data_IF_697981364944
#
_entry.id   IF_697981364944
#
_cell.length_a   1.000
_cell.length_b   1.000
_cell.length_c   1.000
_cell.angle_alpha   90.00
_cell.angle_beta   90.00
_cell.angle_gamma   90.00
#
_symmetry.space_group_name_H-M   'P 1'
#
loop_
_entity.id
_entity.type
_entity.pdbx_description
1 polymer ?
#
# COMPACT_ATOMS: atom_id res chain seq x y z
N UNK A 1 -38.34 3.73 26.15
CA UNK A 1 -36.78 2.96 26.67
C UNK A 1 -36.39 2.22 25.24
N UNK A 2 -37.61 1.69 24.24
CA UNK A 2 -37.48 0.77 23.18
C UNK A 2 -36.91 1.95 21.74
N UNK A 3 -37.62 3.26 21.98
CA UNK A 3 -37.33 3.86 20.64
C UNK A 3 -35.71 4.68 21.24
N UNK A 4 -35.59 5.24 21.83
CA UNK A 4 -34.63 5.77 22.44
C UNK A 4 -33.38 5.06 22.33
N UNK A 5 -33.39 3.63 22.63
CA UNK A 5 -32.08 2.61 21.99
C UNK A 5 -31.95 2.51 20.66
N UNK A 6 -33.27 2.84 19.95
CA UNK A 6 -33.27 2.19 18.83
C UNK A 6 -32.35 3.50 18.04
N UNK A 7 -32.71 4.62 18.42
CA UNK A 7 -32.24 5.98 18.19
C UNK A 7 -30.69 6.23 18.23
N UNK A 8 -30.29 5.82 19.88
CA UNK A 8 -28.74 5.82 20.03
C UNK A 8 -28.03 4.79 19.23
N UNK A 9 -28.71 3.46 18.74
CA UNK A 9 -28.07 3.02 17.76
C UNK A 9 -27.86 3.11 16.41
N UNK A 10 -29.00 3.80 15.94
CA UNK A 10 -29.12 4.95 14.63
C UNK A 10 -27.96 5.68 14.56
N UNK A 11 -27.70 6.77 15.74
CA UNK A 11 -26.89 7.70 15.86
C UNK A 11 -25.35 6.86 15.72
N UNK A 12 -24.80 6.19 16.35
CA UNK A 12 -23.53 5.84 16.62
C UNK A 12 -23.81 4.64 14.73
N UNK A 13 -24.47 4.20 14.24
CA UNK A 13 -24.20 3.54 13.34
C UNK A 13 -23.80 4.66 12.11
N UNK A 14 -24.93 6.06 11.85
CA UNK A 14 -24.07 7.19 11.26
C UNK A 14 -22.60 7.61 11.47
N UNK A 15 -22.41 7.71 13.04
CA UNK A 15 -20.89 7.95 13.13
C UNK A 15 -20.26 7.02 12.31
N UNK A 16 -20.68 5.74 12.12
CA UNK A 16 -19.30 4.85 12.12
C UNK A 16 -19.49 4.79 10.82
N UNK A 17 -20.46 5.13 10.11
CA UNK A 17 -20.56 5.27 8.81
C UNK A 17 -20.02 6.10 8.12
N UNK A 18 -19.73 7.53 8.27
CA UNK A 18 -18.77 8.64 8.05
C UNK A 18 -17.76 8.26 8.66
N UNK A 19 -16.90 8.24 9.53
CA UNK A 19 -16.19 7.62 10.00
C UNK A 19 -15.18 6.63 9.16
N UNK A 20 -15.86 5.60 8.54
CA UNK A 20 -15.74 4.56 7.41
C UNK A 20 -15.59 5.57 6.07
N UNK A 21 -16.17 6.49 5.64
CA UNK A 21 -16.31 7.33 4.62
C UNK A 21 -14.96 7.79 4.19
N UNK A 22 -15.01 8.71 5.78
CA UNK A 22 -13.65 9.49 5.46
C UNK A 22 -12.41 8.82 5.48
N UNK A 23 -12.30 7.91 6.23
CA UNK A 23 -11.18 6.57 6.52
C UNK A 23 -11.02 6.08 4.80
N UNK A 24 -12.29 5.70 3.75
CA UNK A 24 -11.95 5.38 2.74
C UNK A 24 -11.23 6.44 1.68
N UNK A 25 -12.05 8.13 1.54
CA UNK A 25 -11.50 8.73 1.03
C UNK A 25 -9.72 9.19 1.35
N UNK A 26 -9.29 8.75 2.51
CA UNK A 26 -8.16 9.59 2.74
C UNK A 26 -7.14 8.28 2.01
N UNK A 27 -7.72 6.99 2.32
CA UNK A 27 -6.85 6.12 2.03
C UNK A 27 -6.81 5.91 0.26
N UNK A 28 -7.71 6.22 -0.33
CA UNK A 28 -8.26 6.74 -1.84
C UNK A 28 -7.22 7.17 -2.50
N UNK A 29 -7.17 8.58 -1.97
CA UNK A 29 -6.28 9.63 -2.09
C UNK A 29 -4.23 9.27 -1.70
N UNK A 30 -4.58 8.71 -0.70
CA UNK A 30 -2.97 7.84 -0.26
C UNK A 30 -2.72 7.19 -2.02
N UNK A 31 -3.65 6.28 -2.48
CA UNK A 31 -3.23 5.47 -3.32
C UNK A 31 -2.83 6.23 -4.47
N UNK A 32 -3.64 6.66 -4.78
CA UNK A 32 -3.53 7.62 -6.33
C UNK A 32 -2.83 8.70 -6.45
N UNK A 33 -1.58 8.85 -5.13
CA UNK A 33 -0.10 9.19 -4.90
C UNK A 33 0.86 8.44 -5.34
N UNK A 34 0.38 7.06 -4.32
CA UNK A 34 1.81 5.98 -4.58
C UNK A 34 1.66 5.69 -6.53
N UNK A 35 0.12 5.71 -6.94
CA UNK A 35 0.62 4.96 -8.50
C UNK A 35 1.26 5.82 -9.33
N UNK A 36 0.85 7.97 -8.99
CA UNK A 36 1.48 8.96 -9.89
C UNK A 36 3.24 9.07 -9.32
N UNK A 37 3.32 8.21 -7.98
CA UNK A 37 4.83 8.08 -7.87
C UNK A 37 5.47 7.09 -8.25
N UNK A 38 4.58 5.40 -8.41
CA UNK A 38 5.43 4.49 -9.03
C UNK A 38 5.72 4.61 -10.41
N UNK A 39 5.34 5.76 -11.05
CA UNK A 39 5.55 6.33 -12.85
C UNK A 39 6.90 6.68 -13.04
N UNK A 40 7.19 7.75 -11.55
CA UNK A 40 8.24 8.10 -11.50
C UNK A 40 9.80 7.25 -10.57
N UNK A 41 9.37 6.10 -10.57
CA UNK A 41 10.61 4.62 -10.01
C UNK A 41 11.31 4.38 -11.08
N UNK A 42 12.74 4.90 -11.41
CA UNK A 42 13.23 4.30 -12.62
C UNK A 42 13.76 2.72 -12.24
N UNK A 43 14.21 2.16 -13.53
CA UNK A 43 14.76 0.46 -13.44
C UNK A 43 16.19 1.49 -13.02
N UNK A 44 16.68 0.80 -12.39
CA UNK A 44 18.24 1.05 -11.92
C UNK A 44 18.45 1.94 -10.45
N UNK A 45 17.31 2.27 -10.17
CA UNK A 45 17.78 3.25 -8.94
C UNK A 45 17.65 2.12 -7.84
N UNK A 46 18.28 2.73 -7.01
CA UNK A 46 18.39 2.15 -5.55
C UNK A 46 16.82 1.97 -4.67
N UNK A 47 16.90 0.71 -3.78
CA UNK A 47 15.37 0.66 -3.27
C UNK A 47 14.91 1.34 -2.35
N UNK A 48 15.74 2.40 -1.57
CA UNK A 48 16.10 3.07 -1.18
C UNK A 48 15.17 4.55 -1.90
N UNK A 49 15.90 5.06 -2.92
CA UNK A 49 15.76 6.26 -3.71
C UNK A 49 13.90 5.88 -4.28
N UNK A 50 13.36 4.81 -4.60
CA UNK A 50 12.35 4.17 -5.24
C UNK A 50 11.04 4.43 -4.01
N UNK A 51 11.91 4.34 -2.67
CA UNK A 51 10.63 4.16 -1.77
C UNK A 51 10.69 5.61 -0.88
N UNK A 52 11.63 6.68 -1.26
CA UNK A 52 11.36 7.85 -1.08
C UNK A 52 10.78 8.49 -1.83
N UNK A 53 10.41 8.11 -3.49
CA UNK A 53 9.72 8.70 -4.11
C UNK A 53 8.85 8.15 -3.77
N UNK A 54 7.86 7.06 -3.58
CA UNK A 54 6.55 6.42 -3.72
C UNK A 54 6.12 7.38 -2.07
N UNK A 55 6.95 7.30 -1.10
CA UNK A 55 6.26 7.93 0.13
C UNK A 55 5.82 7.01 1.00
N UNK A 56 6.58 5.72 1.55
CA UNK A 56 6.43 4.66 1.80
C UNK A 56 6.48 4.72 3.86
N UNK A 57 7.29 6.07 3.78
CA UNK A 57 8.33 6.08 5.14
C UNK A 57 7.16 5.81 6.26
N UNK A 58 6.24 6.29 6.23
CA UNK A 58 4.07 5.73 7.38
C UNK A 58 4.62 3.60 7.46
N UNK A 59 4.12 3.19 6.46
CA UNK A 59 4.37 1.56 6.83
C UNK A 59 5.82 1.26 6.52
N UNK A 60 7.02 1.34 7.07
CA UNK A 60 7.85 0.92 7.07
C UNK A 60 8.09 0.22 8.83
N UNK A 61 6.79 0.72 9.34
CA UNK A 61 7.16 0.56 10.89
C UNK A 61 5.90 -0.75 11.50
N UNK A 62 4.74 -1.36 10.16
CA UNK A 62 4.49 -2.13 10.16
C UNK A 62 5.16 -4.04 10.28
N UNK A 63 6.48 -3.96 9.69
CA UNK A 63 7.00 -4.95 9.63
C UNK A 63 8.11 -5.13 11.06
N UNK A 64 8.28 -6.46 11.44
CA UNK A 64 9.51 -6.56 12.19
C UNK A 64 10.57 -5.78 12.46
N UNK A 65 11.05 -5.07 11.14
CA UNK A 65 12.29 -4.36 10.63
C UNK A 65 11.97 -3.00 10.27
N UNK A 66 12.91 -1.87 10.85
CA UNK A 66 12.42 -0.41 11.34
C UNK A 66 12.53 -0.29 9.70
N UNK A 67 13.27 -0.67 8.47
CA UNK A 67 13.48 -0.56 7.51
C UNK A 67 13.07 -0.77 5.86
N UNK A 68 11.76 -1.57 5.98
CA UNK A 68 11.49 -2.52 4.93
C UNK A 68 9.84 -2.46 5.12
N UNK A 69 9.29 -1.82 3.83
CA UNK A 69 7.95 -2.13 3.25
C UNK A 69 7.91 -3.97 3.22
N UNK A 70 6.58 -4.73 3.40
CA UNK A 70 6.57 -6.00 3.34
C UNK A 70 7.12 -6.53 2.19
N UNK A 71 8.53 -7.20 2.36
CA UNK A 71 9.23 -7.64 1.06
C UNK A 71 8.50 -9.14 1.08
N UNK A 72 7.67 -8.99 -0.41
CA UNK A 72 6.96 -10.32 -0.84
C UNK A 72 8.52 -11.18 -1.58
N UNK A 73 8.42 -12.45 -1.08
CA UNK A 73 9.42 -13.15 -2.00
C UNK A 73 8.10 -14.35 -2.93
N UNK A 74 8.46 -14.21 -4.42
CA UNK A 74 7.72 -14.95 -4.98
C UNK A 74 8.64 -15.98 -6.17
N UNK A 75 8.60 -17.32 -5.96
CA UNK A 75 8.50 -18.36 -7.30
C UNK A 75 8.17 -18.13 -8.39
N UNK A 76 8.65 -17.96 -9.54
CA UNK A 76 8.29 -17.81 -10.90
C UNK A 76 9.27 -18.61 -11.68
N UNK A 77 8.98 -19.45 -12.43
CA UNK A 77 9.82 -20.87 -13.40
C UNK A 77 11.03 -21.01 -12.72
N UNK A 78 11.34 -21.12 -11.64
CA UNK A 78 12.35 -21.93 -10.46
C UNK A 78 13.13 -20.58 -10.37
N UNK A 79 12.92 -19.47 -10.57
CA UNK A 79 13.16 -17.90 -10.00
C UNK A 79 12.69 -17.38 -8.79
N UNK A 80 13.54 -16.79 -7.89
CA UNK A 80 12.99 -16.22 -6.72
C UNK A 80 12.95 -14.16 -7.13
N UNK A 81 11.63 -14.06 -7.02
CA UNK A 81 11.61 -12.52 -7.51
C UNK A 81 11.38 -11.87 -6.22
N UNK A 82 12.12 -10.86 -5.81
CA UNK A 82 11.39 -9.86 -4.62
C UNK A 82 11.05 -8.92 -4.73
N UNK A 83 10.03 -8.17 -4.52
CA UNK A 83 9.18 -7.12 -4.68
C UNK A 83 8.81 -6.02 -2.81
N UNK A 84 8.69 -5.01 -3.36
CA UNK A 84 7.67 -4.42 -1.85
C UNK A 84 6.37 -4.48 -3.13
N UNK A 85 5.47 -4.82 -2.07
CA UNK A 85 3.80 -4.41 -2.62
C UNK A 85 3.15 -3.55 -1.50
N UNK A 86 2.55 -2.74 -2.66
CA UNK A 86 2.00 -1.54 -2.14
C UNK A 86 0.10 -2.17 -2.01
N UNK A 87 -0.15 -1.92 -0.51
CA UNK A 87 -1.84 -2.02 -0.72
C UNK A 87 -2.65 -1.19 -1.41
N UNK A 88 -3.90 -1.85 -1.99
CA UNK A 88 -4.96 -1.19 -2.40
C UNK A 88 -6.19 -1.12 -1.45
N UNK A 89 -7.16 0.10 -1.69
CA UNK A 89 -7.94 -0.60 -1.40
C UNK A 89 -9.52 -1.05 -1.59
N UNK A 90 -9.20 -1.46 -3.24
CA UNK A 90 -10.21 -2.27 -3.61
C UNK A 90 -9.62 -3.17 -3.99
N UNK A 91 -10.05 -4.78 -3.65
CA UNK A 91 -9.71 -6.06 -3.90
C UNK A 91 -10.06 -6.64 -5.27
N UNK A 92 -9.87 -5.54 -6.10
CA UNK A 92 -10.27 -6.22 -7.56
C UNK A 92 -8.68 -5.56 -8.25
N UNK A 93 -8.25 -4.78 -8.21
CA UNK A 93 -6.80 -4.96 -8.67
C UNK A 93 -5.91 -5.12 -8.00
N UNK A 94 -4.80 -5.65 -9.16
CA UNK A 94 -3.32 -5.73 -8.57
C UNK A 94 -2.82 -4.94 -7.98
N UNK A 95 -1.71 -5.14 -6.92
CA UNK A 95 -1.39 -4.27 -5.83
C UNK A 95 0.18 -3.89 -6.75
N UNK A 96 0.19 -2.63 -6.23
CA UNK A 96 1.59 -1.84 -6.48
C UNK A 96 2.65 -2.70 -6.45
N UNK A 97 4.07 -3.18 -7.07
CA UNK A 97 4.70 -3.90 -7.23
C UNK A 97 6.03 -3.25 -7.43
N UNK A 98 7.23 -3.02 -6.82
CA UNK A 98 8.74 -3.14 -7.02
C UNK A 98 9.60 -4.03 -7.01
N UNK A 99 9.90 -4.44 -8.11
CA UNK A 99 10.48 -5.35 -8.00
C UNK A 99 11.95 -5.18 -7.88
N UNK A 100 13.17 -6.09 -7.04
CA UNK A 100 14.58 -5.64 -7.17
C UNK A 100 15.09 -6.84 -6.48
N UNK A 101 16.68 -6.22 -7.43
CA UNK A 101 17.53 -7.52 -7.03
C UNK A 101 18.22 -7.37 -5.56
N UNK A 102 18.19 -8.44 -4.77
CA UNK A 102 18.45 -8.53 -2.92
C UNK A 102 19.92 -8.35 -2.72
N UNK A 103 20.79 -8.47 -3.69
CA UNK A 103 22.20 -8.25 -3.25
C UNK A 103 22.46 -6.80 -3.56
N UNK A 104 21.87 -6.12 -5.34
CA UNK A 104 22.32 -4.95 -5.36
C UNK A 104 21.57 -4.02 -4.60
N UNK A 105 20.20 -4.46 -4.00
CA UNK A 105 19.04 -3.63 -4.21
C UNK A 105 18.72 -2.36 -4.87
N UNK A 106 19.31 -2.81 -6.61
CA UNK A 106 18.74 -1.78 -7.35
C UNK A 106 17.16 -2.51 -7.85
N UNK A 107 16.22 -0.98 -8.48
CA UNK A 107 15.15 -1.82 -9.11
C UNK A 107 15.37 -2.25 -10.51
N UNK A 108 14.99 -3.59 -10.33
CA UNK A 108 15.01 -4.37 -11.45
C UNK A 108 13.47 -4.42 -12.27
N UNK A 109 12.58 -4.03 -12.08
CA UNK A 109 11.31 -3.81 -12.55
C UNK A 109 10.01 -2.77 -11.97
N UNK A 110 8.95 -2.55 -12.50
CA UNK A 110 7.58 -2.15 -11.33
C UNK A 110 6.68 -2.11 -12.51
N UNK A 111 5.88 -2.25 -11.43
CA UNK A 111 4.19 -2.42 -11.70
C UNK A 111 3.41 -2.00 -11.14
N UNK A 112 2.96 -0.59 -11.57
CA UNK A 112 2.21 0.32 -11.43
C UNK A 112 0.78 0.23 -10.95
N UNK A 113 0.39 -0.84 -11.18
CA UNK A 113 -1.49 -1.48 -11.40
C UNK A 113 -2.41 -0.80 -12.30
N UNK A 114 -3.08 -1.66 -12.39
CA UNK A 114 -4.50 -0.78 -13.58
C UNK A 114 -5.79 -1.09 -12.65
#
# INVERSE_FOLDING_TARGET
MKKLLLYFSAFVGIICLITKIIGFYRTEKLINQYYKNCEKVEIGMTLEQARGIIGDLKYQYWTQDKKSGEIIISESNGKLNYSLEYPLVFAGSDNMRIYFDPITLLVTDKFCGE
#
